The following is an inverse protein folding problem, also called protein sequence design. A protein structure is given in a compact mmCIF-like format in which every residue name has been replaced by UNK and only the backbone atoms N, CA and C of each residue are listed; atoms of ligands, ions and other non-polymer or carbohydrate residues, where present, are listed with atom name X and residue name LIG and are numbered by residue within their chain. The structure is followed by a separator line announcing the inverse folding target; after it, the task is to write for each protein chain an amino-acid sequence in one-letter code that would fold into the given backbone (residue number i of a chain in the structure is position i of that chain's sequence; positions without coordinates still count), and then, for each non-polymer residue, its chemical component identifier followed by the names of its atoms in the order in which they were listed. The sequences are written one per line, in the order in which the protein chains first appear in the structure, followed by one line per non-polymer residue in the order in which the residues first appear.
data_IF_869056070489
#
_entry.id   IF_869056070489
#
_cell.length_a   1.000
_cell.length_b   1.000
_cell.length_c   1.000
_cell.angle_alpha   90.00
_cell.angle_beta   90.00
_cell.angle_gamma   90.00
#
_symmetry.space_group_name_H-M   'P 1'
#
loop_
_entity.id
_entity.type
_entity.pdbx_description
1 polymer ?
#
# COMPACT_ATOMS: atom_id res chain seq x y z
N UNK A 1 -10.90 -23.78 6.62
CA UNK A 1 -9.94 -22.10 6.25
C UNK A 1 -9.26 -22.47 5.17
N UNK A 2 -9.66 -21.51 4.45
CA UNK A 2 -8.78 -21.05 3.18
C UNK A 2 -7.61 -20.20 3.69
N UNK A 3 -6.65 -20.69 3.53
CA UNK A 3 -5.11 -19.67 4.09
C UNK A 3 -5.71 -18.63 2.09
N UNK A 4 -5.70 -17.80 1.92
CA UNK A 4 -5.26 -17.14 0.98
C UNK A 4 -3.88 -16.69 0.61
N UNK A 5 -3.51 -17.41 -0.75
CA UNK A 5 -1.79 -17.37 -0.70
C UNK A 5 -0.89 -16.35 -1.04
N UNK A 6 -1.45 -14.91 -0.29
CA UNK A 6 -0.82 -13.65 0.12
C UNK A 6 -0.98 -12.96 1.41
N UNK A 7 -2.26 -13.86 2.43
CA UNK A 7 -2.38 -12.84 3.21
C UNK A 7 -1.61 -13.38 4.38
N UNK A 8 -0.86 -12.69 5.28
CA UNK A 8 -0.85 -12.82 6.77
C UNK A 8 -1.35 -13.59 7.54
N UNK A 9 -0.51 -13.84 8.75
CA UNK A 9 -1.97 -14.66 9.90
C UNK A 9 -2.53 -13.87 10.62
N UNK A 10 -3.60 -14.29 10.70
CA UNK A 10 -5.15 -12.87 11.86
C UNK A 10 -3.67 -12.50 12.87
N UNK A 11 -3.33 -12.93 13.69
CA UNK A 11 -2.45 -12.83 14.93
C UNK A 11 -1.30 -11.27 14.27
N UNK A 12 -0.93 -10.72 12.68
CA UNK A 12 -0.39 -9.81 12.21
C UNK A 12 -1.22 -8.78 11.65
N UNK A 13 -2.27 -8.81 11.79
CA UNK A 13 -3.95 -7.75 11.47
C UNK A 13 -3.24 -6.75 12.14
N UNK A 14 -3.00 -5.36 11.11
CA UNK A 14 -3.25 -4.50 12.00
C UNK A 14 -4.82 -3.50 12.21
N UNK A 15 -4.48 -3.00 13.21
CA UNK A 15 -5.86 -1.91 13.78
C UNK A 15 -5.44 -0.56 13.08
N UNK A 16 -6.28 -0.30 12.85
CA UNK A 16 -5.89 1.96 12.44
C UNK A 16 -7.31 2.51 12.52
N UNK A 17 -6.53 3.94 13.23
CA UNK A 17 -7.83 4.85 13.58
C UNK A 17 -7.92 5.43 12.62
N UNK A 18 -9.21 5.85 12.14
CA UNK A 18 -9.52 6.49 11.23
C UNK A 18 -10.77 7.74 11.97
N UNK A 19 -10.58 8.99 11.36
CA UNK A 19 -11.76 9.21 11.21
C UNK A 19 -13.04 9.05 11.62
N UNK A 20 -13.74 7.97 10.76
CA UNK A 20 -15.12 6.98 11.36
C UNK A 20 -14.67 5.86 12.13
N UNK A 21 -13.71 5.95 12.85
CA UNK A 21 -13.20 4.79 14.01
C UNK A 21 -12.16 4.08 14.22
N UNK A 22 -12.28 2.91 14.60
CA UNK A 22 -11.20 2.01 14.26
C UNK A 22 -11.77 0.80 13.18
N UNK A 23 -10.70 0.63 12.40
CA UNK A 23 -10.25 0.06 11.32
C UNK A 23 -9.64 -1.21 11.16
N UNK A 24 -9.83 -2.74 10.93
CA UNK A 24 -8.96 -3.92 11.23
C UNK A 24 -8.17 -4.01 9.85
N UNK A 25 -7.31 -3.99 9.61
CA UNK A 25 -6.54 -3.94 8.01
C UNK A 25 -5.65 -5.70 8.71
N UNK A 26 -6.21 -6.19 7.04
CA UNK A 26 -5.60 -7.79 6.69
C UNK A 26 -4.38 -7.29 6.21
N UNK A 27 -3.26 -7.80 6.44
CA UNK A 27 -1.80 -7.70 5.80
C UNK A 27 -1.55 -8.40 4.88
N UNK A 28 -0.68 -8.37 4.00
CA UNK A 28 0.23 -9.51 2.56
C UNK A 28 1.72 -8.21 2.82
N UNK A 29 2.30 -9.81 2.67
CA UNK A 29 3.51 -9.39 1.54
C UNK A 29 3.52 -9.12 0.39
N UNK A 30 4.01 -8.15 -0.52
CA UNK A 30 4.08 -8.10 -1.34
C UNK A 30 5.19 -8.18 -2.30
N UNK A 31 5.62 -8.00 -3.74
CA UNK A 31 6.82 -7.26 -4.10
C UNK A 31 6.34 -6.52 -5.62
N UNK A 32 6.75 -5.18 -5.23
CA UNK A 32 6.40 -4.24 -6.42
C UNK A 32 7.83 -3.96 -7.38
N UNK A 33 7.33 -3.89 -8.07
CA UNK A 33 8.31 -4.13 -9.44
C UNK A 33 7.55 -2.34 -10.62
N UNK A 34 8.93 -1.12 -10.34
CA UNK A 34 8.27 -0.39 -11.30
C UNK A 34 9.39 -0.17 -12.27
N UNK A 35 9.55 -1.22 -13.55
CA UNK A 35 10.88 -0.95 -14.35
C UNK A 35 11.42 0.37 -14.84
N UNK A 36 10.79 0.83 -15.26
CA UNK A 36 10.86 2.73 -15.85
C UNK A 36 11.20 3.64 -14.57
N UNK A 37 11.57 3.10 -13.24
CA UNK A 37 11.99 4.15 -12.15
C UNK A 37 13.24 2.86 -11.33
N UNK A 38 13.46 1.88 -12.06
CA UNK A 38 14.35 1.16 -11.78
C UNK A 38 13.82 0.44 -10.28
N UNK A 39 12.47 0.21 -9.60
CA UNK A 39 11.88 -0.16 -8.37
C UNK A 39 11.84 -1.34 -8.04
N UNK A 40 12.84 -2.05 -7.32
CA UNK A 40 12.42 -3.39 -7.01
C UNK A 40 12.40 -3.50 -5.83
N UNK A 41 11.06 -3.53 -4.99
CA UNK A 41 11.01 -3.85 -3.44
C UNK A 41 10.16 -5.02 -2.94
N UNK A 42 9.89 -5.12 -1.59
CA UNK A 42 9.22 -5.62 -0.77
C UNK A 42 8.37 -5.15 0.08
N UNK A 43 7.05 -4.79 0.46
CA UNK A 43 6.42 -3.78 0.88
C UNK A 43 5.15 -4.72 1.33
N UNK A 44 4.64 -4.10 2.83
CA UNK A 44 3.83 -4.57 3.17
C UNK A 44 2.27 -4.09 2.45
N UNK A 45 1.26 -4.40 2.22
CA UNK A 45 0.36 -3.88 1.79
C UNK A 45 -1.01 -4.43 2.69
N UNK A 46 -1.93 -3.53 2.86
CA UNK A 46 -2.56 -3.32 4.19
C UNK A 46 -4.25 -3.03 3.11
N UNK A 47 -5.26 -4.41 3.52
CA UNK A 47 -6.78 -4.37 3.03
C UNK A 47 -7.76 -4.26 3.55
N UNK A 48 -8.75 -3.24 4.01
CA UNK A 48 -9.88 -3.66 5.28
C UNK A 48 -10.39 -4.82 5.31
N UNK A 49 -10.43 -5.90 6.65
CA UNK A 49 -11.09 -6.94 6.49
C UNK A 49 -12.32 -7.04 6.32
N UNK A 50 -13.12 -6.03 6.40
CA UNK A 50 -14.31 -6.17 6.35
C UNK A 50 -15.16 -5.06 4.85
N UNK A 51 -14.47 -4.24 4.25
CA UNK A 51 -14.75 -3.64 3.14
C UNK A 51 -14.83 -4.18 1.91
N UNK A 52 -15.31 -4.41 0.97
CA UNK A 52 -15.70 -4.79 -0.35
C UNK A 52 -15.38 -3.70 -1.04
N UNK A 53 -14.05 -3.10 -1.11
CA UNK A 53 -13.65 -1.95 -1.99
C UNK A 53 -12.92 -3.12 -3.30
N UNK A 54 -13.53 -2.85 -4.36
CA UNK A 54 -12.73 -3.18 -5.86
C UNK A 54 -11.84 -2.22 -5.91
N UNK A 55 -10.76 -1.66 -5.32
CA UNK A 55 -9.94 -1.00 -5.21
C UNK A 55 -8.42 -1.05 -5.70
N UNK A 56 -7.63 -0.79 -6.38
CA UNK A 56 -6.16 -1.08 -6.27
C UNK A 56 -5.54 -1.00 -4.91
N UNK A 57 -4.83 -1.90 -4.67
CA UNK A 57 -4.49 -1.66 -3.22
C UNK A 57 -2.76 -1.39 -3.08
N UNK A 58 -2.77 -0.28 -3.27
CA UNK A 58 -1.28 0.14 -3.07
C UNK A 58 -1.72 0.37 -1.28
N UNK A 59 -0.50 -0.33 -0.94
CA UNK A 59 -0.04 -0.34 1.20
C UNK A 59 0.18 1.32 0.93
N UNK A 60 0.30 1.57 2.38
CA UNK A 60 0.31 2.57 2.92
C UNK A 60 1.84 2.81 3.22
N UNK A 61 2.45 1.40 3.38
CA UNK A 61 3.98 1.74 3.18
C UNK A 61 4.83 1.81 1.49
N UNK A 62 3.84 1.59 0.42
CA UNK A 62 4.65 2.06 -0.73
C UNK A 62 4.28 3.42 -0.89
N UNK A 63 2.74 3.60 -0.27
CA UNK A 63 2.75 5.48 -0.44
C UNK A 63 3.78 6.48 0.26
N UNK A 64 4.72 5.77 1.38
CA UNK A 64 5.67 6.55 2.06
C UNK A 64 6.44 6.39 1.84
N UNK A 65 7.11 5.35 0.72
CA UNK A 65 8.03 5.52 0.55
C UNK A 65 8.37 6.34 -0.93
N UNK A 66 7.36 6.26 -1.75
CA UNK A 66 7.41 6.83 -3.14
C UNK A 66 6.55 7.49 -3.07
N UNK A 67 7.68 9.27 -2.97
CA UNK A 67 7.60 10.65 -2.97
C UNK A 67 7.59 10.64 -4.27
N UNK A 68 6.56 11.34 -4.65
CA UNK A 68 6.06 12.34 -5.61
C UNK A 68 5.95 13.66 -5.65
N UNK A 69 6.85 14.25 -6.08
CA UNK A 69 6.26 15.92 -6.43
C UNK A 69 5.08 16.25 -7.91
N UNK A 70 3.79 16.74 -7.59
CA UNK A 70 2.97 16.67 -8.51
C UNK A 70 3.40 18.12 -8.61
N UNK A 71 3.13 18.45 -10.15
CA UNK A 71 2.92 19.97 -11.06
C UNK A 71 1.64 19.99 -11.56
N UNK A 72 0.49 20.72 -10.73
CA UNK A 72 -0.49 21.02 -11.40
C UNK A 72 -0.76 21.69 -12.21
N UNK A 73 -0.06 22.73 -12.72
CA UNK A 73 -0.30 23.80 -13.59
C UNK A 73 0.50 23.43 -15.21
N UNK A 74 1.46 22.01 -14.91
CA UNK A 74 1.80 21.29 -16.09
C UNK A 74 1.00 20.00 -16.32
N UNK A 75 0.37 19.86 -15.31
CA UNK A 75 -0.28 18.47 -15.38
C UNK A 75 1.05 17.30 -15.18
N UNK A 76 2.31 17.33 -14.59
CA UNK A 76 3.17 16.64 -14.52
C UNK A 76 3.64 16.04 -13.35
N UNK A 77 4.13 14.69 -12.82
CA UNK A 77 4.70 13.75 -11.78
C UNK A 77 5.75 13.52 -12.13
N UNK A 78 6.56 13.89 -10.88
CA UNK A 78 7.99 13.23 -10.97
C UNK A 78 8.30 12.51 -9.21
N UNK A 79 9.08 11.62 -10.03
CA UNK A 79 9.87 11.24 -8.43
C UNK A 79 11.19 11.83 -7.47
N UNK A 80 10.52 11.75 -6.52
CA UNK A 80 11.69 12.69 -5.93
C UNK A 80 12.91 11.25 -5.03
N UNK A 81 14.23 11.86 -5.64
CA UNK A 81 15.19 11.00 -5.16
C UNK A 81 15.61 11.82 -3.91
N UNK A 82 15.81 10.90 -2.96
CA UNK A 82 16.66 11.56 -1.75
C UNK A 82 18.48 11.05 -1.63
N UNK A 83 19.65 11.91 -2.21
CA UNK A 83 20.65 11.41 -1.28
C UNK A 83 21.16 11.16 -0.17
#
# INVERSE_FOLDING_TARGET
MGLNLAELPEKEFGVYRTASGLVEMKRSQAKIIVPDLGIDMEVIVETPRRILFERNLVGRELINRLKLLLDGIKGEDCIIEYE
#
